data_IF_629979337557
#
_entry.id   IF_629979337557
#
_cell.length_a   1.000
_cell.length_b   1.000
_cell.length_c   1.000
_cell.angle_alpha   90.00
_cell.angle_beta   90.00
_cell.angle_gamma   90.00
#
_symmetry.space_group_name_H-M   'P 1'
#
loop_
_entity.id
_entity.type
_entity.pdbx_description
1 polymer ?
#
# COMPACT_ATOMS: atom_id res chain seq x y z
N UNK A 1 29.42 13.06 -5.40
CA UNK A 1 28.84 12.44 -4.27
C UNK A 1 28.63 10.69 -4.56
N UNK A 2 28.91 9.64 -3.57
CA UNK A 2 28.60 8.35 -3.76
C UNK A 2 27.62 7.47 -3.36
N UNK A 3 26.93 6.48 -3.29
CA UNK A 3 26.33 5.89 -2.75
C UNK A 3 26.90 5.50 -0.94
N UNK A 4 28.12 5.56 -1.08
CA UNK A 4 28.69 5.13 0.37
C UNK A 4 28.83 6.67 1.16
N UNK A 5 28.75 7.57 0.77
CA UNK A 5 28.35 8.67 1.41
C UNK A 5 27.40 8.74 2.13
N UNK A 6 26.25 8.18 2.28
CA UNK A 6 25.29 8.26 2.43
C UNK A 6 24.81 7.47 3.99
N UNK A 7 23.92 7.54 4.98
CA UNK A 7 24.05 6.14 6.18
C UNK A 7 22.62 5.43 6.46
N UNK A 8 21.68 6.43 6.00
CA UNK A 8 20.40 5.97 6.10
C UNK A 8 20.04 5.64 4.34
N UNK A 9 19.09 5.09 4.36
CA UNK A 9 18.18 4.73 2.75
C UNK A 9 17.12 4.88 3.51
N UNK A 10 15.83 5.36 2.71
CA UNK A 10 14.43 5.87 2.69
C UNK A 10 13.93 5.01 1.90
N UNK A 11 12.80 4.42 1.90
CA UNK A 11 11.52 3.31 1.20
C UNK A 11 10.24 3.98 0.87
N UNK A 12 9.92 4.11 -0.13
CA UNK A 12 8.72 3.64 -0.22
C UNK A 12 7.91 2.27 -0.33
N UNK A 13 7.43 1.18 -0.15
CA UNK A 13 7.07 -0.04 0.23
C UNK A 13 6.22 -0.59 -0.85
N UNK A 14 4.89 0.40 -1.04
CA UNK A 14 3.86 -0.06 -2.54
C UNK A 14 4.40 0.36 -3.66
N UNK A 15 4.70 -0.95 -4.27
CA UNK A 15 5.53 -0.59 -5.66
C UNK A 15 6.60 -0.26 -6.29
N UNK A 16 7.25 -0.53 -4.65
CA UNK A 16 8.89 -0.84 -4.52
C UNK A 16 9.33 -2.03 -3.85
N UNK A 17 9.16 -2.30 -3.10
CA UNK A 17 9.34 -3.27 -2.22
C UNK A 17 7.75 -4.47 -2.00
N UNK A 18 6.92 -3.92 -2.48
CA UNK A 18 5.83 -5.08 -2.38
C UNK A 18 4.99 -4.67 -3.86
N UNK A 19 4.67 -5.98 -4.50
CA UNK A 19 4.31 -5.86 -5.52
C UNK A 19 2.45 -5.42 -5.47
N UNK A 20 2.24 -4.27 -5.42
CA UNK A 20 0.64 -3.73 -5.06
C UNK A 20 -0.13 -4.05 -5.84
N UNK A 21 -0.01 -4.48 -7.04
CA UNK A 21 -0.80 -4.08 -8.36
C UNK A 21 -0.76 -5.53 -8.48
N UNK A 22 0.26 -6.88 -8.34
CA UNK A 22 -0.57 -8.14 -8.18
C UNK A 22 -1.63 -8.70 -7.00
N UNK A 23 -1.33 -8.03 -5.76
CA UNK A 23 -1.90 -8.11 -4.95
C UNK A 23 -3.24 -7.88 -4.95
N UNK A 24 -3.62 -6.54 -5.25
CA UNK A 24 -4.42 -5.91 -5.31
C UNK A 24 -5.53 -6.68 -6.50
N UNK A 25 -5.30 -6.78 -7.58
CA UNK A 25 -5.60 -7.49 -9.11
C UNK A 25 -6.38 -9.10 -7.95
N UNK A 26 -5.09 -9.78 -7.72
CA UNK A 26 -5.69 -10.90 -7.02
C UNK A 26 -6.88 -10.32 -5.81
N UNK A 27 -6.83 -9.36 -4.99
CA UNK A 27 -7.85 -8.85 -3.81
C UNK A 27 -9.03 -8.81 -4.54
N UNK A 28 -9.05 -8.39 -5.82
CA UNK A 28 -10.41 -7.70 -6.28
C UNK A 28 -11.20 -8.84 -7.12
N UNK A 29 -10.66 -9.43 -7.36
CA UNK A 29 -10.81 -11.17 -8.01
C UNK A 29 -12.33 -11.59 -7.06
N UNK A 30 -12.96 -11.48 -6.12
CA UNK A 30 -14.15 -11.84 -5.99
C UNK A 30 -15.37 -10.63 -6.31
N UNK A 31 -15.07 -9.40 -6.61
CA UNK A 31 -15.75 -8.44 -6.93
C UNK A 31 -15.62 -8.06 -8.50
N UNK A 32 -14.83 -8.87 -9.22
CA UNK A 32 -14.31 -8.48 -10.40
C UNK A 32 -14.82 -9.60 -11.19
N UNK A 33 -15.01 -10.67 -10.47
CA UNK A 33 -15.80 -11.93 -11.19
C UNK A 33 -17.14 -11.86 -10.83
N UNK A 34 -17.69 -10.81 -10.35
CA UNK A 34 -19.25 -10.66 -10.64
C UNK A 34 -19.56 -9.76 -11.31
N UNK A 35 -18.53 -8.92 -12.13
CA UNK A 35 -19.15 -7.41 -13.25
C UNK A 35 -18.74 -8.19 -14.59
N UNK A 36 -20.25 -7.69 -15.00
CA UNK A 36 -21.17 -8.14 -16.30
C UNK A 36 -19.46 -7.71 -17.54
N UNK A 37 -19.21 -6.59 -17.47
CA UNK A 37 -18.35 -6.14 -17.97
C UNK A 37 -16.96 -7.01 -18.10
N UNK A 38 -16.10 -7.11 -19.74
CA UNK A 38 -14.84 -7.49 -19.99
C UNK A 38 -13.85 -6.94 -19.31
N UNK A 39 -13.68 -6.48 -17.87
CA UNK A 39 -12.91 -5.47 -17.67
C UNK A 39 -11.04 -6.04 -17.58
N UNK A 40 -10.33 -5.10 -18.50
CA UNK A 40 -8.96 -5.25 -18.57
C UNK A 40 -7.88 -5.37 -17.07
N UNK A 41 -6.90 -5.85 -16.39
CA UNK A 41 -5.65 -5.39 -16.06
C UNK A 41 -5.57 -3.60 -15.21
N UNK A 42 -5.66 -3.12 -17.13
CA UNK A 42 -5.36 -1.92 -17.00
C UNK A 42 -6.47 -0.86 -16.27
N UNK A 43 -8.07 -1.37 -17.02
CA UNK A 43 -9.31 -0.65 -16.22
C UNK A 43 -9.36 -0.88 -14.73
N UNK A 44 -8.47 -2.03 -14.08
CA UNK A 44 -9.05 -2.07 -12.58
C UNK A 44 -7.78 -1.47 -12.02
N UNK A 45 -6.87 -1.15 -12.49
CA UNK A 45 -5.44 0.06 -11.64
C UNK A 45 -6.28 1.00 -11.85
N UNK A 46 -6.63 1.80 -12.82
CA UNK A 46 -6.85 3.15 -13.31
C UNK A 46 -7.97 3.44 -12.15
N UNK A 47 -9.11 2.36 -12.48
CA UNK A 47 -10.52 2.67 -11.38
C UNK A 47 -9.96 2.54 -10.67
N UNK A 48 -9.34 1.32 -9.77
CA UNK A 48 -8.60 1.68 -8.19
C UNK A 48 -7.88 3.12 -7.99
N UNK A 49 -6.95 3.26 -8.10
CA UNK A 49 -5.87 4.44 -8.50
C UNK A 49 -7.00 5.81 -8.46
N UNK A 50 -8.02 6.11 -9.01
CA UNK A 50 -8.57 7.00 -9.30
C UNK A 50 -9.48 7.02 -8.00
N UNK A 51 -10.04 6.05 -7.45
CA UNK A 51 -11.56 5.59 -5.72
C UNK A 51 -10.25 5.99 -4.95
N UNK A 52 -9.23 5.63 -4.99
CA UNK A 52 -7.89 5.73 -3.51
C UNK A 52 -7.57 6.86 -3.28
N UNK A 53 -6.91 7.61 -4.56
CA UNK A 53 -6.19 9.03 -4.76
C UNK A 53 -7.52 9.82 -4.41
N UNK A 54 -8.71 9.86 -4.78
CA UNK A 54 -9.96 10.53 -4.67
C UNK A 54 -10.42 10.61 -2.83
N UNK A 55 -10.50 9.30 -2.24
CA UNK A 55 -10.72 8.73 -1.07
C UNK A 55 -9.33 9.30 0.43
N UNK A 56 -8.35 9.03 -0.09
CA UNK A 56 -7.09 9.67 0.49
C UNK A 56 -6.88 11.38 0.46
N UNK A 57 -7.68 11.57 -0.57
CA UNK A 57 -7.62 13.38 -0.11
C UNK A 57 -8.57 13.74 0.63
N UNK A 58 -9.70 13.07 0.27
CA UNK A 58 -10.77 13.60 1.18
C UNK A 58 -10.83 13.25 2.70
N UNK A 59 -9.94 11.63 3.12
CA UNK A 59 -10.11 11.31 4.51
C UNK A 59 -8.41 10.96 4.39
N UNK A 60 -7.73 12.59 4.99
CA UNK A 60 -6.43 12.34 5.23
C UNK A 60 -5.70 11.75 6.56
N UNK A 61 -6.89 11.52 7.40
CA UNK A 61 -6.41 10.87 8.92
C UNK A 61 -6.70 9.20 8.85
N UNK A 62 -7.30 8.81 7.82
CA UNK A 62 -8.57 7.50 7.74
C UNK A 62 -7.24 6.31 7.75
N UNK A 63 -6.94 5.20 8.49
CA UNK A 63 -6.62 4.19 8.10
C UNK A 63 -6.99 3.60 7.08
N UNK A 64 -5.86 3.12 6.14
CA UNK A 64 -5.17 2.45 5.14
C UNK A 64 -6.28 1.45 4.82
N UNK A 65 -6.04 0.42 5.38
CA UNK A 65 -7.07 -0.23 5.50
C UNK A 65 -9.09 -0.04 5.40
N UNK A 66 -9.21 0.64 6.32
CA UNK A 66 -10.29 1.35 6.47
C UNK A 66 -11.00 2.07 5.21
N UNK A 67 -9.81 2.77 4.30
CA UNK A 67 -9.76 3.56 3.16
C UNK A 67 -10.21 2.72 1.94
N UNK A 68 -9.06 1.71 2.18
CA UNK A 68 -9.43 0.47 1.02
C UNK A 68 -10.52 -0.37 1.15
N UNK A 69 -11.17 -0.66 2.30
CA UNK A 69 -13.05 -0.69 1.84
C UNK A 69 -13.73 -0.03 1.59
N UNK A 70 -13.64 1.01 1.89
CA UNK A 70 -14.44 2.72 1.03
C UNK A 70 -14.31 2.50 -0.42
N UNK A 71 -13.07 2.57 -1.10
CA UNK A 71 -12.54 1.96 -2.48
C UNK A 71 -13.09 0.77 -2.92
N UNK A 72 -13.18 -0.31 -1.96
CA UNK A 72 -13.78 -1.43 -3.02
C UNK A 72 -15.61 -1.61 -2.91
N UNK A 73 -15.94 -0.53 -2.03
CA UNK A 73 -17.25 -0.66 -2.51
C UNK A 73 -17.83 0.64 -3.68
N UNK A 74 -16.78 1.72 -3.59
CA UNK A 74 -16.71 2.59 -4.58
C UNK A 74 -16.55 1.49 -6.45
N UNK A 75 -15.50 1.37 -6.59
CA UNK A 75 -15.47 0.16 -7.76
C UNK A 75 -16.67 -0.90 -8.13
N UNK A 76 -17.22 -1.23 -6.65
CA UNK A 76 -18.77 -2.26 -6.97
C UNK A 76 -19.88 -0.72 -7.51
N UNK A 77 -19.65 -0.05 -6.45
CA UNK A 77 -20.69 0.96 -7.43
C UNK A 77 -20.35 1.35 -8.65
N UNK A 78 -19.38 1.72 -9.03
CA UNK A 78 -19.14 2.46 -10.74
C UNK A 78 -19.34 0.67 -11.32
N UNK A 79 -18.81 -0.40 -11.54
CA UNK A 79 -18.83 -1.38 -11.91
C UNK A 79 -20.43 -2.27 -11.54
N UNK A 80 -21.51 -1.47 -11.28
CA UNK A 80 -22.95 -2.35 -10.99
C UNK A 80 -22.98 -3.65 -10.47
N UNK A 81 -21.82 -4.07 -9.54
CA UNK A 81 -22.13 -4.83 -8.41
C UNK A 81 -22.42 -4.89 -7.06
N UNK A 82 -24.07 -5.42 -6.31
CA UNK A 82 -23.91 -5.08 -5.04
C UNK A 82 -22.63 -5.86 -4.08
N UNK A 83 -22.44 -5.28 -2.85
CA UNK A 83 -21.46 -6.32 -2.07
C UNK A 83 -21.85 -5.38 -0.39
N UNK A 84 -21.39 -6.14 0.00
CA UNK A 84 -21.28 -6.66 1.61
C UNK A 84 -20.46 -5.42 2.39
N UNK A 85 -20.88 -4.83 3.18
CA UNK A 85 -19.96 -4.40 4.28
C UNK A 85 -18.45 -4.88 4.75
N UNK A 86 -19.08 -6.32 4.71
CA UNK A 86 -17.88 -7.44 5.40
C UNK A 86 -17.33 -7.56 4.10
N UNK A 87 -17.75 -8.01 2.71
CA UNK A 87 -16.87 -8.00 1.76
C UNK A 87 -15.83 -7.01 1.38
N UNK A 88 -16.12 -5.64 1.18
CA UNK A 88 -15.01 -4.31 1.55
C UNK A 88 -14.11 -4.27 2.75
N UNK A 89 -14.62 -4.74 3.67
CA UNK A 89 -13.65 -4.80 5.46
C UNK A 89 -12.77 -5.80 4.58
N UNK A 90 -13.08 -7.06 4.34
CA UNK A 90 -11.90 -8.07 3.95
C UNK A 90 -11.13 -7.79 2.52
N UNK A 91 -11.68 -7.03 2.00
CA UNK A 91 -10.96 -6.62 1.01
C UNK A 91 -9.52 -5.27 1.67
N UNK A 92 -10.35 -4.38 2.37
CA UNK A 92 -9.21 -3.30 2.44
C UNK A 92 -7.94 -4.54 3.72
N UNK A 93 -8.52 -5.17 4.32
CA UNK A 93 -7.19 -6.30 5.18
C UNK A 93 -6.63 -6.84 4.08
N UNK A 94 -6.51 -7.35 3.30
CA UNK A 94 -5.96 -7.99 2.21
C UNK A 94 -4.65 -7.05 2.08
N UNK A 95 -4.56 -6.11 2.30
CA UNK A 95 -3.08 -5.50 2.13
C UNK A 95 -2.01 -6.12 2.88
N UNK A 96 -2.49 -6.55 3.79
CA UNK A 96 -1.49 -7.39 4.84
C UNK A 96 -0.36 -8.57 3.97
N UNK A 97 -1.49 -9.31 3.13
CA UNK A 97 -1.36 -10.46 2.39
C UNK A 97 -0.49 -10.02 1.35
N UNK A 98 -0.65 -9.16 0.73
CA UNK A 98 0.05 -8.70 -0.57
C UNK A 98 1.69 -8.72 -0.73
N UNK A 99 1.93 -9.92 -1.95
CA UNK A 99 3.42 -9.98 -2.36
C UNK A 99 4.57 -9.14 -1.87
N UNK A 100 5.78 -9.39 -1.33
CA UNK A 100 6.87 -8.42 -1.98
C UNK A 100 7.05 -9.20 -3.40
N UNK A 101 7.98 -8.17 -4.22
CA UNK A 101 8.94 -8.33 -4.89
C UNK A 101 9.69 -9.71 -4.58
N UNK A 102 10.14 -10.35 -5.69
CA UNK A 102 11.09 -11.74 -5.79
C UNK A 102 12.38 -11.64 -4.89
N UNK A 103 12.94 -10.16 -5.57
CA UNK A 103 14.16 -9.72 -4.96
C UNK A 103 13.96 -8.65 -3.89
N UNK A 104 12.96 -7.74 -3.48
CA UNK A 104 12.94 -7.28 -2.35
C UNK A 104 13.64 -7.55 -0.84
N UNK A 105 13.69 -9.04 -0.78
CA UNK A 105 14.01 -9.33 1.02
C UNK A 105 15.41 -9.51 0.59
N UNK A 106 15.87 -9.99 -0.47
CA UNK A 106 17.78 -10.35 -0.47
C UNK A 106 18.37 -9.16 -0.40
N UNK A 107 17.81 -7.90 -1.34
CA UNK A 107 18.11 -6.75 -1.52
C UNK A 107 18.09 -6.15 -0.32
N UNK A 108 17.45 -6.04 0.37
CA UNK A 108 16.95 -5.26 2.04
C UNK A 108 18.19 -5.98 2.83
N UNK A 109 18.29 -7.34 3.26
CA UNK A 109 19.21 -7.79 3.69
C UNK A 109 20.91 -7.65 3.62
N UNK A 110 20.54 -7.43 2.33
CA UNK A 110 22.38 -6.85 1.69
C UNK A 110 22.25 -5.65 2.01
N UNK A 111 21.59 -4.76 1.85
CA UNK A 111 21.90 -3.24 2.01
C UNK A 111 21.73 -3.05 3.54
N UNK A 112 20.80 -3.65 4.51
CA UNK A 112 21.52 -3.32 5.91
C UNK A 112 22.73 -3.93 6.50
N UNK A 113 23.21 -4.42 5.71
CA UNK A 113 24.69 -4.69 6.16
C UNK A 113 25.55 -3.23 6.01
N UNK A 114 25.23 -2.37 5.12
CA UNK A 114 25.65 -0.80 5.02
C UNK A 114 25.25 -0.11 5.60
N UNK A 115 23.49 -0.19 5.47
CA UNK A 115 22.68 1.02 6.06
C UNK A 115 21.75 0.92 7.06
N UNK A 116 21.84 2.26 7.98
CA UNK A 116 19.93 2.51 8.08
C UNK A 116 19.22 2.26 7.68
N UNK A 117 18.10 1.63 7.48
CA UNK A 117 17.24 1.57 6.41
C UNK A 117 15.75 2.03 7.25
N UNK A 118 14.86 2.71 6.48
CA UNK A 118 13.84 3.52 6.97
C UNK A 118 12.47 3.33 5.91
N UNK A 119 11.74 3.09 6.46
CA UNK A 119 10.10 3.50 5.59
C UNK A 119 9.58 4.41 6.21
N UNK A 120 9.05 5.06 4.65
CA UNK A 120 7.88 6.05 4.34
C UNK A 120 6.84 6.07 3.53
N UNK A 121 5.67 5.28 4.01
CA UNK A 121 4.56 4.54 3.33
C UNK A 121 3.57 5.37 3.56
N UNK A 122 2.85 5.09 2.72
CA UNK A 122 1.33 5.61 2.45
C UNK A 122 -0.18 4.17 3.40
N UNK A 123 0.36 3.81 4.16
CA UNK A 123 -0.14 2.72 4.91
C UNK A 123 -0.67 3.24 6.25
N UNK A 124 -1.39 2.31 7.66
CA UNK A 124 -1.31 2.53 8.53
C UNK A 124 -0.15 1.35 8.96
N UNK A 125 -0.33 1.34 10.31
CA UNK A 125 0.85 0.60 11.02
C UNK A 125 0.10 -0.95 11.07
N UNK A 126 -0.46 -1.34 11.46
CA UNK A 126 -1.45 -2.86 11.11
C UNK A 126 -1.56 -3.58 9.88
N UNK A 127 -1.47 -2.39 8.62
CA UNK A 127 -1.30 -2.94 7.19
C UNK A 127 0.22 -3.54 7.10
N UNK A 128 1.36 -2.25 7.63
CA UNK A 128 2.82 -1.95 7.13
C UNK A 128 3.28 -3.55 7.79
N UNK A 129 2.73 -3.58 9.04
CA UNK A 129 3.46 -4.86 10.14
C UNK A 129 3.37 -6.15 9.08
N UNK A 130 1.99 -6.29 8.59
CA UNK A 130 1.75 -7.61 7.26
C UNK A 130 2.68 -7.50 6.18
N UNK A 131 2.86 -6.45 5.91
CA UNK A 131 3.68 -6.63 4.45
C UNK A 131 5.34 -6.68 5.50
N UNK A 132 5.50 -5.72 6.14
CA UNK A 132 6.83 -6.11 7.00
C UNK A 132 7.27 -7.68 7.27
N UNK A 133 6.55 -8.38 7.70
CA UNK A 133 6.82 -9.78 7.91
C UNK A 133 7.23 -11.03 6.38
N UNK A 134 7.02 -10.22 5.87
CA UNK A 134 7.47 -10.60 4.27
C UNK A 134 8.57 -10.28 3.77
N UNK A 135 9.14 -9.52 4.26
CA UNK A 135 10.44 -8.37 3.76
C UNK A 135 11.27 -9.12 4.54
N UNK A 136 10.71 -9.62 5.88
CA UNK A 136 11.89 -10.25 6.84
C UNK A 136 12.75 -9.22 7.26
N UNK A 137 13.12 -8.16 7.14
CA UNK A 137 13.91 -7.27 7.67
C UNK A 137 13.22 -6.24 8.83
N UNK A 138 14.66 -5.75 9.61
CA UNK A 138 14.42 -5.03 10.65
C UNK A 138 14.48 -3.55 10.28
N UNK A 139 13.54 -2.56 10.07
CA UNK A 139 13.79 -1.13 9.81
C UNK A 139 14.02 -0.40 11.33
N UNK A 140 14.90 0.23 11.02
CA UNK A 140 15.69 1.23 11.66
C UNK A 140 14.52 2.63 12.18
N UNK A 141 14.00 2.53 11.10
CA UNK A 141 12.52 3.80 11.81
C UNK A 141 10.85 3.63 10.22
N UNK A 142 10.40 3.46 11.03
CA UNK A 142 8.71 3.44 10.15
C UNK A 142 8.38 4.44 10.26
N UNK A 143 7.88 4.92 9.29
CA UNK A 143 6.93 6.47 9.33
C UNK A 143 5.65 6.29 8.57
N UNK A 144 4.72 5.39 8.72
CA UNK A 144 3.38 5.59 8.24
C UNK A 144 2.15 6.96 7.98
N UNK A 145 1.76 6.68 7.13
CA UNK A 145 0.95 7.72 6.99
C UNK A 145 -0.57 7.80 8.48
N UNK A 146 -0.52 6.61 9.05
CA UNK A 146 -1.11 7.09 10.49
C UNK A 146 -0.19 7.77 11.33
N UNK A 147 0.83 7.14 11.58
CA UNK A 147 1.68 7.66 12.57
C UNK A 147 1.46 9.78 12.21
N UNK A 148 1.98 9.77 10.85
CA UNK A 148 2.07 11.15 10.64
C UNK A 148 0.53 12.11 10.40
N UNK A 149 -0.55 10.73 10.44
CA UNK A 149 -1.96 11.94 10.31
C UNK A 149 -1.74 12.43 8.94
N UNK A 150 -1.36 11.96 7.76
CA UNK A 150 -1.66 12.63 6.32
C UNK A 150 -1.01 11.23 5.02
N UNK A 151 -1.61 11.62 3.94
CA UNK A 151 -0.70 10.51 3.11
C UNK A 151 0.22 11.53 2.08
N UNK A 152 1.28 11.17 1.40
CA UNK A 152 1.97 11.21 0.57
C UNK A 152 1.41 11.48 -0.55
N UNK A 153 1.55 12.75 -1.36
CA UNK A 153 2.61 13.92 -1.29
C UNK A 153 2.65 14.80 -0.01
N UNK A 154 2.16 14.77 0.74
CA UNK A 154 2.08 16.00 1.95
C UNK A 154 3.54 15.95 2.00
N UNK A 155 3.90 17.72 2.61
CA UNK A 155 5.61 17.28 2.88
C UNK A 155 5.22 17.22 4.56
N UNK A 156 4.09 17.12 5.30
CA UNK A 156 4.55 16.35 6.73
C UNK A 156 5.36 15.22 6.69
N UNK A 157 5.34 14.28 5.83
CA UNK A 157 5.79 12.82 5.94
C UNK A 157 7.55 13.02 5.88
N UNK A 158 7.72 14.39 4.82
CA UNK A 158 9.60 14.50 5.14
C UNK A 158 9.95 15.15 6.47
N UNK A 159 8.98 16.34 7.10
CA UNK A 159 8.88 16.86 8.16
C UNK A 159 9.10 15.67 8.97
N UNK A 160 8.18 15.14 9.54
CA UNK A 160 8.20 13.83 10.38
C UNK A 160 9.35 12.76 10.31
N UNK A 161 9.94 12.72 9.40
CA UNK A 161 10.84 11.96 9.12
C UNK A 161 12.07 12.26 9.67
N UNK A 162 12.57 14.15 9.05
CA UNK A 162 13.92 14.92 9.33
C UNK A 162 14.15 15.26 10.80
#
# INVERSE_FOLDING_TARGET
>A
MKLTDFKVLAFDVYGTLIDWESGMVTALKPLTDKVSQNLTRDDILEAHAYHESTTQRWTPNKKYFDLLAVVYRRLAEEWGVEVTWEECQAYGLSVRQWPAFDDSREALAYLKQHYNLVVLTNTDNTSFSGSNARLDVHFDGVYTAEDVGSYKPSDRHFDYML
#
